data_IF_860910519996
#
_entry.id   IF_860910519996
#
_cell.length_a   1.000
_cell.length_b   1.000
_cell.length_c   1.000
_cell.angle_alpha   90.00
_cell.angle_beta   90.00
_cell.angle_gamma   90.00
#
_symmetry.space_group_name_H-M   'P 1'
#
loop_
_entity.id
_entity.type
_entity.pdbx_description
1 polymer ?
#
# COMPACT_ATOMS: atom_id res chain seq x y z
N UNK A 1 56.92 12.56 52.64
CA UNK A 1 56.32 13.44 51.41
C UNK A 1 55.74 12.28 50.82
N UNK A 2 54.01 12.41 50.89
CA UNK A 2 53.37 11.44 50.19
C UNK A 2 52.91 12.22 48.85
N UNK A 3 53.29 12.27 47.59
CA UNK A 3 52.59 12.93 46.11
C UNK A 3 51.06 11.71 45.86
N UNK A 4 50.14 12.82 46.08
CA UNK A 4 48.91 12.39 45.41
C UNK A 4 48.39 12.56 44.34
N UNK A 5 48.38 11.80 42.73
CA UNK A 5 48.10 12.22 41.81
C UNK A 5 46.16 11.89 41.73
N UNK A 6 46.25 13.25 41.83
CA UNK A 6 44.52 13.31 41.28
C UNK A 6 44.74 12.69 39.67
N UNK A 7 43.88 11.77 39.31
CA UNK A 7 43.56 10.89 38.11
C UNK A 7 42.40 12.38 37.80
N UNK A 8 42.22 12.45 36.91
CA UNK A 8 40.80 13.28 36.47
C UNK A 8 39.98 12.42 34.94
N UNK A 9 39.01 11.64 35.53
CA UNK A 9 38.00 10.98 34.45
C UNK A 9 37.33 12.21 33.81
N UNK A 10 37.93 12.10 32.56
CA UNK A 10 36.70 13.17 31.82
C UNK A 10 35.46 12.14 31.04
N UNK A 11 34.48 12.15 31.43
CA UNK A 11 33.22 11.50 31.51
C UNK A 11 32.91 11.79 30.06
N UNK A 12 32.84 11.30 28.60
CA UNK A 12 33.30 11.81 27.26
C UNK A 12 31.53 11.35 27.09
N UNK A 13 30.20 12.47 27.24
CA UNK A 13 29.01 12.19 27.02
C UNK A 13 29.07 12.19 25.71
N UNK A 14 28.27 11.03 24.86
CA UNK A 14 28.07 10.77 23.23
C UNK A 14 26.62 11.55 23.45
N UNK A 15 26.48 12.63 22.72
CA UNK A 15 25.28 12.73 22.48
C UNK A 15 24.52 12.21 21.14
N UNK A 16 23.73 11.20 21.30
CA UNK A 16 23.57 10.31 20.22
C UNK A 16 21.95 10.99 20.12
N UNK A 17 21.92 12.24 19.01
CA UNK A 17 21.46 12.95 18.04
C UNK A 17 20.20 11.42 17.38
N UNK A 18 18.89 12.14 17.30
CA UNK A 18 18.07 11.03 16.87
C UNK A 18 18.22 11.93 15.23
N UNK A 19 18.71 11.04 14.31
CA UNK A 19 18.97 10.92 13.06
C UNK A 19 17.55 10.84 12.22
N UNK A 20 16.70 11.77 12.06
CA UNK A 20 15.54 12.18 11.33
C UNK A 20 15.50 11.67 10.00
N UNK A 21 15.48 10.04 9.77
CA UNK A 21 15.57 9.76 8.52
C UNK A 21 14.07 10.38 7.32
N UNK A 22 14.86 11.98 6.59
CA UNK A 22 14.57 12.44 5.77
C UNK A 22 14.20 12.14 4.23
N UNK A 23 13.21 11.68 4.58
CA UNK A 23 12.45 11.33 2.95
C UNK A 23 13.04 11.86 1.85
N UNK A 24 13.43 11.07 0.70
CA UNK A 24 14.19 11.67 -0.06
C UNK A 24 13.35 12.20 -1.31
N UNK A 25 14.28 13.44 -2.51
CA UNK A 25 13.21 13.63 -3.76
C UNK A 25 12.18 12.34 -3.71
N UNK A 26 12.56 11.15 -4.26
CA UNK A 26 11.11 10.26 -4.20
C UNK A 26 9.91 9.52 -3.95
N UNK A 27 10.38 9.72 -2.52
CA UNK A 27 9.50 9.90 -1.39
C UNK A 27 8.94 11.04 -1.13
N UNK A 28 8.97 12.10 -0.72
CA UNK A 28 8.62 13.14 -1.03
C UNK A 28 7.36 13.15 -2.05
N UNK A 29 7.87 12.79 -4.08
CA UNK A 29 7.25 12.46 -4.53
C UNK A 29 5.64 12.01 -4.51
N UNK A 30 5.91 10.70 -4.06
CA UNK A 30 5.02 9.60 -3.71
C UNK A 30 3.86 10.47 -3.09
N UNK A 31 4.84 11.00 -1.62
CA UNK A 31 3.58 11.39 -0.69
C UNK A 31 2.95 12.70 -1.59
N UNK A 32 3.63 13.54 -2.44
CA UNK A 32 2.81 14.58 -3.19
C UNK A 32 1.84 14.36 -3.99
N UNK A 33 2.26 13.24 -4.54
CA UNK A 33 1.47 11.93 -5.80
C UNK A 33 -0.34 11.72 -4.78
N UNK A 34 0.14 11.37 -3.46
CA UNK A 34 -1.11 10.93 -3.26
C UNK A 34 -1.95 11.84 -2.18
N UNK A 35 -0.95 13.32 -1.74
CA UNK A 35 -1.78 14.20 -1.71
C UNK A 35 -2.69 15.05 -2.51
N UNK A 36 -1.91 14.83 -3.68
CA UNK A 36 -2.65 15.38 -4.91
C UNK A 36 -3.93 14.69 -5.18
N UNK A 37 -3.82 13.44 -4.79
CA UNK A 37 -5.05 12.37 -5.49
C UNK A 37 -6.28 12.77 -4.72
N UNK A 38 -7.43 12.92 -4.90
CA UNK A 38 -8.41 13.09 -4.49
C UNK A 38 -9.20 12.18 -5.31
N UNK A 39 -8.77 11.31 -6.06
CA UNK A 39 -9.62 10.49 -7.71
C UNK A 39 -8.62 10.29 -7.75
N UNK A 40 -8.74 8.84 -7.97
CA UNK A 40 -8.13 8.17 -9.57
C UNK A 40 -8.84 7.12 -10.06
N UNK A 41 -8.60 6.49 -10.90
CA UNK A 41 -9.02 5.32 -12.32
C UNK A 41 -7.96 4.70 -12.30
N UNK A 42 -7.43 4.10 -13.06
CA UNK A 42 -6.69 3.38 -13.17
C UNK A 42 -7.21 1.65 -14.17
N UNK A 43 -6.41 1.09 -14.67
CA UNK A 43 -6.42 -0.58 -15.18
C UNK A 43 -5.16 -0.49 -14.39
N UNK A 44 -5.22 -2.17 -14.50
CA UNK A 44 -4.50 -3.22 -13.32
C UNK A 44 -4.13 -4.16 -13.83
N UNK A 45 -2.56 -4.66 -14.14
CA UNK A 45 -2.65 -6.29 -14.62
C UNK A 45 -1.56 -6.40 -12.95
N UNK A 46 -1.38 -7.85 -12.49
CA UNK A 46 -1.10 -8.26 -11.50
C UNK A 46 -0.66 -9.40 -11.84
N UNK A 47 0.73 -9.54 -11.17
CA UNK A 47 1.60 -10.96 -11.48
C UNK A 47 2.08 -11.37 -9.75
N UNK A 48 1.41 -12.19 -9.78
CA UNK A 48 2.16 -13.61 -7.81
C UNK A 48 3.09 -14.33 -8.57
N UNK A 49 4.18 -14.23 -7.72
CA UNK A 49 4.95 -15.42 -7.69
C UNK A 49 5.61 -15.57 -6.37
N UNK A 50 6.51 -17.05 -6.18
CA UNK A 50 6.75 -17.78 -5.01
C UNK A 50 7.99 -17.13 -4.78
N UNK A 51 8.83 -17.45 -3.78
CA UNK A 51 9.79 -17.16 -3.16
C UNK A 51 11.02 -17.49 -4.56
N UNK A 52 10.97 -18.73 -5.17
CA UNK A 52 12.00 -18.99 -6.24
C UNK A 52 11.26 -18.04 -7.35
N UNK A 53 10.70 -17.19 -7.91
CA UNK A 53 10.26 -16.45 -8.33
C UNK A 53 9.58 -16.81 -9.74
N UNK A 54 8.88 -17.86 -9.35
CA UNK A 54 7.98 -19.06 -10.26
C UNK A 54 6.35 -18.39 -10.51
N UNK A 55 5.88 -17.75 -11.33
CA UNK A 55 4.81 -17.37 -11.63
C UNK A 55 3.62 -18.26 -11.49
N UNK A 56 3.16 -17.84 -10.03
CA UNK A 56 2.00 -18.47 -9.61
C UNK A 56 0.26 -18.61 -10.33
N UNK A 57 0.62 -17.27 -10.34
CA UNK A 57 -1.30 -16.27 -11.34
C UNK A 57 -0.73 -15.12 -11.98
N UNK A 58 -2.03 -15.13 -13.29
CA UNK A 58 -1.76 -13.74 -13.82
C UNK A 58 -3.20 -13.19 -13.39
N UNK A 59 -3.28 -11.77 -13.00
CA UNK A 59 -5.23 -11.36 -12.77
C UNK A 59 -4.45 -9.87 -13.46
N UNK A 60 -6.13 -9.66 -14.00
CA UNK A 60 -5.92 -8.30 -14.15
C UNK A 60 -7.32 -7.37 -13.97
N UNK A 61 -7.59 -5.86 -13.74
CA UNK A 61 -8.91 -5.66 -13.97
C UNK A 61 -8.86 -3.88 -13.90
N UNK A 62 -9.46 -3.11 -13.11
CA UNK A 62 -9.81 -1.77 -13.22
C UNK A 62 -9.59 -1.53 -11.46
N UNK A 63 -9.19 0.31 -10.89
CA UNK A 63 -9.31 0.42 -9.60
C UNK A 63 -10.05 1.58 -9.95
N UNK A 64 -10.96 1.99 -8.80
CA UNK A 64 -11.04 3.45 -8.60
C UNK A 64 -11.05 3.62 -6.94
N UNK A 65 -10.32 4.35 -6.57
CA UNK A 65 -10.19 5.12 -5.53
C UNK A 65 -10.65 6.60 -5.00
N UNK A 66 -10.85 7.24 -4.29
CA UNK A 66 -11.46 8.37 -3.71
C UNK A 66 -10.44 8.81 -2.23
N UNK A 67 -10.16 9.71 -1.94
CA UNK A 67 -9.57 9.64 -0.57
C UNK A 67 -10.24 10.78 -0.08
N UNK A 68 -10.81 10.16 1.26
CA UNK A 68 -9.75 9.26 1.98
C UNK A 68 -10.93 7.55 2.36
N UNK A 69 -9.99 6.89 1.89
CA UNK A 69 -10.59 5.49 3.04
C UNK A 69 -11.60 4.73 1.89
N UNK A 70 -12.11 5.45 0.30
CA UNK A 70 -12.89 4.76 -0.41
C UNK A 70 -12.22 4.49 -1.92
N UNK A 71 -12.61 2.96 -1.86
CA UNK A 71 -12.07 2.51 -3.44
C UNK A 71 -12.37 1.14 -3.78
N UNK A 72 -12.80 1.22 -5.06
CA UNK A 72 -13.22 0.02 -5.42
C UNK A 72 -12.05 -0.84 -6.37
N UNK A 73 -11.68 -2.11 -6.51
CA UNK A 73 -10.92 -3.13 -7.08
C UNK A 73 -11.57 -4.01 -7.46
N UNK A 74 -11.58 -4.06 -8.97
CA UNK A 74 -12.22 -5.12 -9.50
C UNK A 74 -11.16 -6.39 -10.35
N UNK A 75 -11.18 -6.90 -9.94
CA UNK A 75 -10.81 -8.20 -11.05
C UNK A 75 -11.65 -9.29 -12.03
N UNK A 76 -11.19 -8.80 -13.29
CA UNK A 76 -12.06 -9.47 -14.24
C UNK A 76 -10.99 -10.23 -14.84
N UNK A 77 -10.50 -11.19 -14.98
CA UNK A 77 -9.25 -12.20 -14.81
C UNK A 77 -8.23 -12.57 -14.13
N UNK A 78 -8.18 -13.93 -14.15
CA UNK A 78 -9.19 -15.08 -14.73
C UNK A 78 -10.14 -15.09 -14.22
N UNK A 79 -10.53 -14.75 -12.62
CA UNK A 79 -11.91 -14.58 -11.65
C UNK A 79 -12.59 -13.04 -11.48
N UNK A 80 -13.81 -13.05 -11.50
CA UNK A 80 -14.20 -11.64 -11.16
C UNK A 80 -14.51 -12.03 -9.82
N UNK A 81 -13.72 -11.07 -9.03
CA UNK A 81 -13.43 -10.45 -7.66
C UNK A 81 -14.03 -8.96 -7.86
N UNK A 82 -14.69 -8.34 -6.77
CA UNK A 82 -14.62 -6.99 -5.93
C UNK A 82 -14.70 -6.74 -5.02
N UNK A 83 -13.39 -5.72 -4.67
CA UNK A 83 -13.06 -5.44 -3.31
C UNK A 83 -13.97 -4.21 -3.08
N UNK A 84 -14.38 -3.51 -2.50
CA UNK A 84 -15.25 -2.33 -1.97
C UNK A 84 -14.53 -1.90 -0.87
N UNK A 85 -14.27 -0.44 -0.62
CA UNK A 85 -14.13 0.37 0.65
C UNK A 85 -14.67 1.32 0.39
N UNK A 86 -15.66 1.62 1.44
CA UNK A 86 -16.99 2.28 1.63
C UNK A 86 -16.36 3.67 2.44
N UNK A 87 -15.20 3.51 3.18
CA UNK A 87 -15.05 4.40 4.25
C UNK A 87 -15.08 4.05 5.70
N UNK A 88 -15.86 2.92 5.50
CA UNK A 88 -16.40 2.07 7.06
C UNK A 88 -16.08 0.86 7.28
N UNK A 89 -16.27 0.06 6.04
CA UNK A 89 -15.81 -1.31 5.81
C UNK A 89 -15.45 -1.61 4.35
N UNK A 90 -15.11 -2.46 4.61
CA UNK A 90 -14.43 -3.59 3.07
C UNK A 90 -15.19 -4.92 2.66
N UNK A 91 -15.96 -4.49 1.47
CA UNK A 91 -16.78 -5.56 1.37
C UNK A 91 -15.78 -6.47 0.02
N UNK A 92 -15.69 -7.59 0.25
CA UNK A 92 -14.69 -7.97 -0.62
C UNK A 92 -16.26 -9.60 -1.29
N UNK A 93 -16.13 -9.16 -2.65
CA UNK A 93 -17.47 -10.41 -3.40
C UNK A 93 -16.31 -11.15 -4.52
N UNK A 94 -17.13 -12.45 -4.47
CA UNK A 94 -16.17 -13.92 -4.97
C UNK A 94 -17.76 -14.05 -5.60
N UNK A 95 -17.77 -13.84 -7.08
CA UNK A 95 -18.48 -13.80 -7.83
C UNK A 95 -18.80 -15.87 -8.17
N UNK A 96 -17.90 -16.20 -8.33
CA UNK A 96 -17.93 -17.41 -8.55
C UNK A 96 -18.63 -18.83 -7.15
N UNK A 97 -17.88 -18.42 -5.59
CA UNK A 97 -18.53 -18.61 -4.79
C UNK A 97 -20.16 -18.01 -4.29
N UNK A 98 -20.16 -16.83 -4.72
CA UNK A 98 -21.54 -16.18 -4.64
C UNK A 98 -21.24 -15.70 -3.03
N UNK A 99 -20.42 -15.30 -2.57
CA UNK A 99 -20.00 -14.70 -1.61
C UNK A 99 -19.38 -13.62 -0.87
N UNK A 100 -19.35 -12.92 -0.06
CA UNK A 100 -19.74 -11.60 0.37
C UNK A 100 -18.79 -11.77 1.86
N UNK A 101 -17.74 -11.18 2.19
CA UNK A 101 -16.96 -11.20 3.06
C UNK A 101 -16.85 -9.56 3.73
N UNK A 102 -17.41 -9.43 4.51
CA UNK A 102 -17.75 -8.14 5.38
C UNK A 102 -16.79 -7.90 6.50
N UNK A 103 -15.94 -6.70 6.85
CA UNK A 103 -14.50 -6.49 7.67
C UNK A 103 -14.38 -5.05 8.07
N UNK A 104 -14.54 -4.94 9.07
CA UNK A 104 -14.09 -3.46 9.29
C UNK A 104 -12.98 -2.54 8.67
N UNK A 105 -12.82 -1.49 8.27
CA UNK A 105 -11.87 -0.74 7.66
C UNK A 105 -10.26 -0.57 8.18
N UNK A 106 -10.44 -1.07 9.39
CA UNK A 106 -9.26 -0.82 10.30
C UNK A 106 -8.42 -2.13 10.03
N UNK A 107 -9.10 -3.25 10.63
CA UNK A 107 -9.02 -4.81 10.58
C UNK A 107 -8.08 -5.20 8.91
N UNK A 108 -8.68 -4.38 7.88
CA UNK A 108 -8.08 -4.76 6.00
C UNK A 108 -7.05 -3.94 5.79
N UNK A 109 -6.62 -3.05 6.66
CA UNK A 109 -6.16 -1.68 6.20
C UNK A 109 -4.12 -2.71 6.03
N UNK A 110 -3.95 -4.18 7.07
CA UNK A 110 -3.00 -4.78 7.24
C UNK A 110 -2.65 -5.20 5.47
N UNK A 111 -3.52 -5.71 4.95
CA UNK A 111 -2.92 -6.51 3.23
C UNK A 111 -3.25 -5.63 2.00
N UNK A 112 -3.52 -4.94 1.56
CA UNK A 112 -4.22 -4.08 0.19
C UNK A 112 -3.46 -3.40 -0.24
N UNK A 113 -3.22 -3.05 -1.62
CA UNK A 113 -2.70 -2.03 -2.25
C UNK A 113 -3.72 -0.76 -2.45
N UNK A 114 -4.76 -1.15 -2.50
CA UNK A 114 -5.67 -0.43 -2.54
C UNK A 114 -5.96 0.41 -1.50
N UNK A 115 -5.47 0.25 0.17
CA UNK A 115 -5.84 0.88 1.07
C UNK A 115 -4.28 1.98 1.49
N UNK A 116 -2.94 1.09 0.85
CA UNK A 116 -1.82 2.10 1.19
C UNK A 116 -2.54 3.22 0.00
N UNK A 117 -2.76 3.23 -1.14
CA UNK A 117 -3.39 4.65 -1.88
C UNK A 117 -4.03 5.20 -1.67
N UNK A 118 -5.47 5.05 -0.92
CA UNK A 118 -6.96 5.47 -0.53
C UNK A 118 -6.33 6.22 1.05
N UNK A 119 -5.56 5.92 1.88
CA UNK A 119 -5.63 6.11 3.14
C UNK A 119 -5.41 7.71 3.25
N UNK A 120 -5.68 8.11 4.14
CA UNK A 120 -5.26 9.72 4.34
C UNK A 120 -4.15 9.97 5.04
N UNK A 121 -3.53 8.80 5.93
CA UNK A 121 -2.50 8.93 6.56
C UNK A 121 -1.24 9.61 5.92
N UNK A 122 0.12 9.95 6.46
CA UNK A 122 1.03 9.91 5.59
C UNK A 122 2.25 9.09 5.69
N UNK A 123 2.81 8.85 4.78
CA UNK A 123 3.47 7.51 4.83
C UNK A 123 4.43 7.33 5.52
N UNK A 124 5.36 7.98 6.10
CA UNK A 124 6.30 8.20 7.04
C UNK A 124 5.13 7.52 8.45
N UNK A 125 4.36 8.40 9.05
CA UNK A 125 3.19 7.54 10.14
C UNK A 125 3.74 6.15 10.16
N UNK A 126 3.01 5.41 8.90
CA UNK A 126 2.64 3.97 9.01
C UNK A 126 3.85 3.02 8.50
N UNK A 127 4.92 3.83 7.79
CA UNK A 127 6.22 3.23 7.40
C UNK A 127 7.56 3.88 7.33
N UNK A 128 8.03 2.97 7.43
CA UNK A 128 9.85 3.79 7.02
C UNK A 128 10.12 4.01 5.82
N UNK A 129 10.59 4.97 5.05
CA UNK A 129 10.50 5.32 3.45
C UNK A 129 12.33 5.32 3.16
N UNK A 130 12.27 4.22 2.44
CA UNK A 130 13.85 4.04 1.99
C UNK A 130 13.73 4.52 0.22
N UNK A 131 14.57 5.20 -0.22
CA UNK A 131 14.68 5.77 -1.49
C UNK A 131 15.74 4.24 -2.22
N UNK A 132 15.22 3.55 -3.27
CA UNK A 132 16.03 2.14 -3.56
C UNK A 132 16.33 2.84 -5.06
N UNK A 133 16.24 4.10 -5.62
CA UNK A 133 16.79 4.28 -7.07
C UNK A 133 15.64 4.38 -8.44
N UNK A 134 16.81 4.52 -9.23
CA UNK A 134 15.58 4.32 -10.54
C UNK A 134 16.03 2.68 -11.09
N UNK A 135 14.89 2.33 -11.70
CA UNK A 135 15.61 0.67 -12.61
C UNK A 135 14.25 1.15 -13.69
N UNK A 136 15.44 0.88 -14.96
CA UNK A 136 14.02 0.94 -16.31
C UNK A 136 13.21 2.13 -16.69
N UNK A 137 13.88 3.44 -16.19
CA UNK A 137 12.60 4.33 -16.07
C UNK A 137 11.99 4.46 -15.15
N UNK A 138 11.72 3.99 -14.17
CA UNK A 138 11.40 3.84 -13.23
C UNK A 138 11.63 4.40 -11.67
N UNK A 139 11.39 5.32 -11.20
CA UNK A 139 11.90 6.00 -9.76
C UNK A 139 11.02 4.93 -8.71
N UNK A 140 11.95 4.19 -7.85
CA UNK A 140 11.08 3.47 -6.44
C UNK A 140 11.53 3.72 -5.33
N UNK A 141 10.57 3.45 -4.47
CA UNK A 141 10.79 3.91 -3.17
C UNK A 141 10.01 2.82 -2.46
N UNK A 142 11.28 2.11 -1.56
CA UNK A 142 10.61 0.77 -0.70
C UNK A 142 9.72 1.31 0.96
N UNK A 143 8.94 1.10 1.07
CA UNK A 143 7.91 1.14 2.00
C UNK A 143 8.05 0.31 3.32
N UNK A 144 8.59 0.09 4.41
CA UNK A 144 8.36 -0.64 5.62
C UNK A 144 7.57 -0.81 6.52
N UNK A 145 6.54 -1.32 6.47
CA UNK A 145 5.67 -1.41 7.77
C UNK A 145 6.21 -0.96 9.31
N UNK A 146 5.78 0.18 9.71
CA UNK A 146 6.30 0.14 11.50
C UNK A 146 5.47 -0.29 12.31
N UNK A 147 4.30 -1.08 11.69
CA UNK A 147 3.44 -2.34 12.55
C UNK A 147 4.22 -3.51 12.11
N UNK A 148 4.09 -4.47 13.47
CA UNK A 148 4.78 -5.67 13.74
C UNK A 148 2.56 -6.72 13.46
N UNK A 149 3.42 -7.74 12.57
CA UNK A 149 2.07 -8.56 12.14
C UNK A 149 1.09 -8.20 11.20
N UNK A 150 1.99 -7.22 10.61
CA UNK A 150 0.97 -7.39 9.03
C UNK A 150 1.86 -8.16 7.95
N UNK A 151 0.97 -8.39 6.64
CA UNK A 151 0.59 -9.14 5.80
C UNK A 151 1.52 -8.85 4.75
N UNK A 152 1.94 -7.94 4.53
CA UNK A 152 3.38 -7.62 4.03
C UNK A 152 4.63 -6.77 4.59
N UNK A 153 5.78 -7.36 4.42
CA UNK A 153 7.36 -6.83 5.08
C UNK A 153 7.64 -6.24 4.42
N UNK A 154 7.88 -6.00 3.27
CA UNK A 154 7.90 -4.69 2.18
C UNK A 154 6.77 -4.57 0.98
N UNK A 155 6.68 -2.76 0.59
CA UNK A 155 6.15 -2.38 -0.11
C UNK A 155 7.16 -1.48 -1.11
N UNK A 156 7.39 -1.94 -2.22
CA UNK A 156 8.01 -1.09 -3.65
C UNK A 156 6.97 -0.23 -4.51
N UNK A 157 7.03 1.18 -4.48
CA UNK A 157 6.25 2.03 -5.19
C UNK A 157 7.18 2.65 -6.41
N UNK A 158 6.72 1.80 -7.68
CA UNK A 158 7.21 2.68 -8.50
C UNK A 158 6.69 4.27 -9.43
N UNK A 159 7.40 4.99 -9.30
CA UNK A 159 7.04 6.39 -10.05
C UNK A 159 7.44 6.35 -11.45
N UNK A 160 6.77 7.13 -12.38
CA UNK A 160 7.17 7.16 -13.49
C UNK A 160 6.35 8.68 -13.94
N UNK A 161 7.23 10.02 -14.19
CA UNK A 161 7.38 10.84 -14.57
C UNK A 161 6.34 11.74 -13.02
N UNK A 162 6.47 11.38 -12.17
CA UNK A 162 5.96 11.84 -10.73
C UNK A 162 4.03 11.16 -10.57
N UNK A 163 3.90 9.83 -11.48
CA UNK A 163 2.64 9.60 -11.43
C UNK A 163 2.63 7.45 -11.14
N UNK A 164 2.28 7.06 -10.60
CA UNK A 164 2.33 5.96 -10.46
C UNK A 164 2.30 4.91 -11.60
N UNK A 165 3.13 4.13 -11.55
CA UNK A 165 3.09 3.09 -12.83
C UNK A 165 3.54 1.98 -11.83
N UNK A 166 4.10 1.16 -10.91
CA UNK A 166 3.76 0.13 -10.38
C UNK A 166 4.02 -0.14 -8.73
N UNK A 167 3.83 -1.18 -8.79
CA UNK A 167 3.81 -1.28 -6.93
C UNK A 167 4.66 -2.96 -6.85
N UNK A 168 5.29 -3.15 -5.89
CA UNK A 168 5.44 -4.55 -5.39
C UNK A 168 5.31 -4.47 -3.91
N UNK A 169 4.71 -6.28 -3.98
CA UNK A 169 4.19 -6.32 -2.66
C UNK A 169 4.70 -7.55 -1.84
N UNK A 170 5.76 -7.71 -1.11
CA UNK A 170 6.26 -8.83 -1.13
C UNK A 170 5.23 -9.31 1.23
N UNK A 171 5.31 -10.50 0.80
CA UNK A 171 4.26 -10.78 1.82
C UNK A 171 5.86 -12.40 2.74
N UNK A 172 4.77 -12.67 3.86
CA UNK A 172 6.02 -12.82 4.87
C UNK A 172 6.36 -14.13 4.66
N UNK A 173 5.68 -15.07 3.03
CA UNK A 173 6.34 -16.19 2.72
C UNK A 173 6.96 -16.05 1.88
N UNK A 174 7.59 -14.81 1.76
CA UNK A 174 8.96 -14.64 0.42
C UNK A 174 7.88 -14.51 -0.89
N UNK A 175 6.74 -14.65 -1.36
CA UNK A 175 5.67 -14.50 -2.19
C UNK A 175 6.03 -13.07 -3.09
N UNK A 176 5.64 -12.60 -4.30
CA UNK A 176 5.50 -11.32 -4.45
C UNK A 176 4.73 -11.00 -5.49
N UNK A 177 3.68 -9.80 -5.15
CA UNK A 177 2.93 -9.35 -6.02
C UNK A 177 3.20 -8.06 -6.50
N UNK A 178 3.16 -8.26 -8.02
CA UNK A 178 4.02 -7.21 -8.90
C UNK A 178 2.49 -6.69 -9.44
N UNK A 179 2.32 -5.10 -9.81
CA UNK A 179 1.37 -4.63 -10.16
C UNK A 179 1.61 -3.56 -11.10
N UNK A 180 1.00 -3.55 -12.11
CA UNK A 180 1.57 -2.63 -13.32
C UNK A 180 0.45 -1.74 -13.50
N UNK A 181 0.13 -0.58 -13.62
CA UNK A 181 -0.74 0.58 -13.55
C UNK A 181 -0.40 1.24 -15.03
N UNK A 182 -1.86 1.54 -15.70
CA UNK A 182 -2.10 1.76 -16.91
C UNK A 182 -3.67 3.14 -17.09
N UNK A 183 -3.31 3.73 -17.65
CA UNK A 183 -4.62 4.10 -18.08
C UNK A 183 -5.72 5.52 -17.05
N UNK A 184 -3.97 5.85 -16.56
CA UNK A 184 -4.51 6.71 -14.99
C UNK A 184 -5.19 7.75 -15.24
N UNK A 185 -6.24 7.90 -15.08
CA UNK A 185 -7.08 9.27 -14.64
C UNK A 185 -7.76 9.76 -13.87
N UNK A 186 -7.18 10.94 -13.38
CA UNK A 186 -7.46 11.87 -12.25
C UNK A 186 -9.28 12.59 -11.86
N UNK A 187 -9.73 12.70 -13.52
CA UNK A 187 -10.31 13.48 -13.53
C UNK A 187 -11.50 12.90 -12.56
N UNK A 188 -12.00 13.63 -11.44
CA UNK A 188 -13.40 13.18 -10.48
C UNK A 188 -14.79 12.76 -11.19
N UNK A 189 -14.85 11.55 -11.40
CA UNK A 189 -16.60 11.65 -11.80
C UNK A 189 -17.43 11.46 -10.44
N UNK A 190 -18.22 12.46 -10.63
CA UNK A 190 -19.41 12.10 -9.39
C UNK A 190 -20.32 11.53 -9.63
N UNK A 191 -19.90 10.07 -8.86
CA UNK A 191 -20.32 9.07 -8.78
C UNK A 191 -20.42 8.71 -7.31
N UNK A 192 -21.11 8.97 -6.91
CA UNK A 192 -21.58 8.66 -5.05
C UNK A 192 -21.69 7.37 -4.91
N UNK A 193 -21.99 6.69 -5.98
CA UNK A 193 -22.43 4.84 -5.75
C UNK A 193 -20.94 3.93 -6.22
N UNK A 194 -19.97 4.67 -6.91
CA UNK A 194 -19.01 3.74 -7.29
C UNK A 194 -18.68 3.11 -5.77
N UNK A 195 -18.61 3.44 -4.76
CA UNK A 195 -18.03 2.95 -3.42
C UNK A 195 -18.77 2.22 -2.84
N UNK A 196 -20.14 2.22 -3.38
CA UNK A 196 -21.27 1.66 -2.43
C UNK A 196 -21.76 0.00 -2.88
N UNK A 197 -21.12 -1.21 -2.13
CA UNK A 197 -21.65 -2.20 -2.66
C UNK A 197 -22.83 -2.43 -2.30
N UNK A 198 -23.67 -3.51 -2.83
CA UNK A 198 -25.09 -4.24 -2.53
C UNK A 198 -24.74 -5.78 -3.09
N UNK A 199 -25.16 -6.71 -2.22
CA UNK A 199 -25.03 -7.86 -2.50
C UNK A 199 -26.01 -8.43 -3.55
N UNK A 200 -25.70 -9.12 -4.33
CA UNK A 200 -26.38 -9.59 -5.25
C UNK A 200 -27.25 -10.58 -5.18
N UNK A 201 -28.77 -10.53 -5.52
CA UNK A 201 -29.62 -11.73 -5.00
C UNK A 201 -28.95 -13.25 -5.20
N UNK A 202 -28.92 -14.02 -3.63
CA UNK A 202 -28.44 -15.11 -3.70
C UNK A 202 -27.09 -15.21 -2.96
N UNK A 203 -26.20 -14.15 -2.56
CA UNK A 203 -25.39 -13.71 -2.50
C UNK A 203 -25.41 -14.48 -0.72
N UNK A 204 -24.00 -15.55 -0.11
CA UNK A 204 -24.19 -15.35 0.99
C UNK A 204 -23.25 -14.24 1.71
N UNK A 205 -23.65 -13.90 2.91
CA UNK A 205 -22.74 -12.62 3.26
C UNK A 205 -22.18 -13.15 4.57
N UNK A 206 -21.23 -12.80 4.85
CA UNK A 206 -19.87 -13.54 5.89
C UNK A 206 -19.57 -12.19 6.47
N UNK A 207 -20.58 -11.44 7.21
CA UNK A 207 -20.44 -10.38 8.05
C UNK A 207 -19.02 -10.49 9.96
N UNK A 208 -17.96 -10.39 9.59
CA UNK A 208 -16.69 -9.76 10.27
C UNK A 208 -17.09 -8.42 11.19
N UNK A 209 -17.58 -7.68 11.05
CA UNK A 209 -17.57 -6.47 11.84
C UNK A 209 -18.06 -6.35 13.22
#
# INVERSE_FOLDING_TARGET
>A
MVNFVRTLIATFCVAVLPFSVVAGPTGEALQSFLDDTVWLSAEFQQKLTDETGALLEESSGTMVLARPDRFRWRYSEPYEQVIVGDGKAVWIYDADLKQVTVRPMGQAMAGSPALLLSSSQRLAQLFEVMETGTRDGVEWVELKPRERDVAFNAIEVGLTDGKLASMRLRDNFGQVTELSFSALDRTAIDRGDVFKFIPPPGTDVVDER
#
